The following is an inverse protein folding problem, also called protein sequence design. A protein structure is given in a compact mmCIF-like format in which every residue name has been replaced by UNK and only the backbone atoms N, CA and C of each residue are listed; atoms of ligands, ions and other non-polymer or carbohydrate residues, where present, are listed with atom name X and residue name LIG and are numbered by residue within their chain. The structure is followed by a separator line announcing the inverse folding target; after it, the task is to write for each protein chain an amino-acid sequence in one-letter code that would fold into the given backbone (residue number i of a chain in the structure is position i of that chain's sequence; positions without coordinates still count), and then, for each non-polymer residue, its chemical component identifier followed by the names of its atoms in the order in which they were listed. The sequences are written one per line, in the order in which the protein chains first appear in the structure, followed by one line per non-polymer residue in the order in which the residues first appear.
data_IF_003132053504
#
_entry.id   IF_003132053504
#
_cell.length_a   1.000
_cell.length_b   1.000
_cell.length_c   1.000
_cell.angle_alpha   90.00
_cell.angle_beta   90.00
_cell.angle_gamma   90.00
#
_symmetry.space_group_name_H-M   'P 1'
#
loop_
_entity.id
_entity.type
_entity.pdbx_description
1 polymer ?
#
# COMPACT_ATOMS: atom_id res chain seq x y z
N UNK A 1 1.62 24.01 31.07
CA UNK A 1 0.66 24.41 29.31
C UNK A 1 1.62 25.06 28.30
N UNK A 2 2.27 25.50 28.77
CA UNK A 2 3.25 26.10 27.87
C UNK A 2 4.06 25.72 26.88
N UNK A 3 4.63 24.10 27.28
CA UNK A 3 5.50 23.32 26.66
C UNK A 3 4.94 22.11 26.15
N UNK A 4 3.77 22.13 25.85
CA UNK A 4 2.85 21.04 25.00
C UNK A 4 2.32 22.21 23.70
N UNK A 5 2.21 23.53 24.25
CA UNK A 5 1.89 24.52 22.64
C UNK A 5 3.21 24.19 21.69
N UNK A 6 4.21 24.47 22.58
CA UNK A 6 5.58 24.06 21.70
C UNK A 6 5.73 22.60 20.86
N UNK A 7 5.43 21.49 21.56
CA UNK A 7 5.25 20.23 20.91
C UNK A 7 4.18 19.81 19.68
N UNK A 8 3.58 20.73 19.61
CA UNK A 8 2.30 20.50 18.01
C UNK A 8 2.70 21.61 17.11
N UNK A 9 3.76 22.79 17.50
CA UNK A 9 4.24 23.56 16.53
C UNK A 9 5.10 22.75 15.97
N UNK A 10 6.28 22.26 16.61
CA UNK A 10 7.28 21.51 15.97
C UNK A 10 7.16 19.94 15.41
N UNK A 11 6.40 19.56 15.08
CA UNK A 11 5.33 18.10 14.64
C UNK A 11 5.20 19.02 13.08
N UNK A 12 4.33 20.29 13.32
CA UNK A 12 4.21 20.92 11.74
C UNK A 12 5.12 21.28 11.35
N UNK A 13 6.25 21.66 12.14
CA UNK A 13 7.42 22.81 11.05
C UNK A 13 8.45 21.11 10.47
N UNK A 14 8.58 20.28 11.16
CA UNK A 14 9.04 18.90 10.60
C UNK A 14 8.10 18.13 9.96
N UNK A 15 6.95 18.51 9.03
CA UNK A 15 6.24 18.13 8.28
C UNK A 15 6.20 18.88 6.73
N UNK A 16 6.92 20.06 7.29
CA UNK A 16 7.33 21.24 6.06
C UNK A 16 8.69 21.15 5.38
N UNK A 17 9.06 20.56 5.80
CA UNK A 17 11.05 20.06 5.55
C UNK A 17 11.18 18.78 4.71
N UNK A 18 10.25 17.77 4.81
CA UNK A 18 9.92 16.91 4.29
C UNK A 18 9.50 16.97 2.79
N UNK A 19 8.64 18.51 2.22
CA UNK A 19 7.83 18.04 1.12
C UNK A 19 9.33 18.46 -0.02
N UNK A 20 10.50 18.83 0.82
CA UNK A 20 11.69 19.57 -0.72
C UNK A 20 12.75 18.13 -1.02
N UNK A 21 12.37 17.31 -0.62
CA UNK A 21 13.44 15.87 -0.88
C UNK A 21 13.16 14.77 -2.21
N UNK A 22 11.94 15.49 -2.78
CA UNK A 22 11.79 14.82 -3.91
C UNK A 22 11.88 15.32 -5.51
N UNK A 23 12.74 16.29 -5.26
CA UNK A 23 13.47 16.89 -6.55
C UNK A 23 14.88 16.35 -6.93
N UNK A 24 14.89 15.13 -7.59
CA UNK A 24 15.91 14.21 -8.74
C UNK A 24 15.39 13.21 -8.90
N UNK A 25 13.97 12.77 -9.46
CA UNK A 25 13.98 11.31 -10.07
C UNK A 25 13.25 11.34 -11.33
N UNK A 26 12.94 11.94 -12.11
CA UNK A 26 11.88 12.12 -13.14
C UNK A 26 11.95 11.23 -14.27
N UNK A 27 12.47 10.30 -14.18
CA UNK A 27 12.62 9.07 -14.98
C UNK A 27 11.98 7.42 -14.60
N UNK A 28 10.90 7.87 -13.66
CA UNK A 28 9.88 6.39 -13.46
C UNK A 28 8.52 7.31 -14.13
N UNK A 29 7.90 6.45 -14.87
CA UNK A 29 6.76 7.02 -15.25
C UNK A 29 5.60 5.87 -14.84
N UNK A 30 5.83 5.95 -13.34
CA UNK A 30 4.85 5.24 -12.37
C UNK A 30 3.67 6.22 -12.38
N UNK A 31 2.32 5.46 -11.87
CA UNK A 31 0.90 5.89 -11.76
C UNK A 31 1.64 7.16 -10.16
N UNK A 32 1.30 8.48 -10.59
CA UNK A 32 1.89 9.56 -9.39
C UNK A 32 0.54 9.72 -8.42
N UNK A 33 1.06 9.20 -7.28
CA UNK A 33 -0.05 9.67 -6.28
C UNK A 33 -0.63 11.13 -6.14
N UNK A 34 -1.92 11.40 -6.07
CA UNK A 34 -2.81 12.49 -5.72
C UNK A 34 -3.25 12.67 -4.90
N UNK A 35 -2.79 13.48 -3.97
CA UNK A 35 -3.29 14.04 -2.31
C UNK A 35 -4.99 14.06 -2.60
N UNK A 36 -5.59 13.45 -1.54
CA UNK A 36 -7.54 13.76 -1.66
C UNK A 36 -7.73 13.73 -0.63
N UNK A 37 -8.73 13.89 -0.20
CA UNK A 37 -9.77 13.70 0.85
C UNK A 37 -10.56 12.09 1.09
N UNK A 38 -10.53 11.81 2.27
CA UNK A 38 -11.69 10.86 2.27
C UNK A 38 -12.59 10.86 3.62
N UNK A 39 -13.43 9.83 3.41
CA UNK A 39 -14.37 9.99 4.21
C UNK A 39 -14.56 8.43 4.67
N UNK A 40 -14.55 8.30 6.31
CA UNK A 40 -15.12 6.94 6.48
C UNK A 40 -16.51 7.03 7.80
N UNK A 41 -16.89 5.69 7.81
CA UNK A 41 -18.02 5.04 8.49
C UNK A 41 -17.52 3.65 9.02
N UNK A 42 -17.45 3.94 10.76
CA UNK A 42 -17.02 2.34 11.24
C UNK A 42 -18.22 2.53 12.12
N UNK A 43 -18.10 0.50 12.32
CA UNK A 43 -19.17 0.61 13.88
C UNK A 43 -18.51 -0.92 14.21
N UNK A 44 -19.01 -0.81 15.15
CA UNK A 44 -18.02 -2.08 16.53
C UNK A 44 -18.27 -2.23 17.60
N UNK A 45 -16.98 -2.56 18.63
CA UNK A 45 -17.18 -2.77 19.90
C UNK A 45 -16.18 -1.75 20.31
N UNK A 46 -16.39 -1.53 21.32
CA UNK A 46 -15.66 -0.54 22.70
C UNK A 46 -15.37 -1.56 23.85
N UNK A 47 -14.30 -1.91 24.41
CA UNK A 47 -13.99 -2.91 25.28
C UNK A 47 -13.48 -1.43 26.78
N UNK A 48 -14.40 -1.14 27.66
CA UNK A 48 -13.73 -0.15 28.95
C UNK A 48 -12.87 -0.87 29.26
N UNK A 49 -11.58 -0.67 30.32
CA UNK A 49 -10.88 -1.48 31.28
C UNK A 49 -11.37 -1.09 32.75
N UNK A 50 -11.68 -2.14 33.45
CA UNK A 50 -12.39 -2.01 34.40
C UNK A 50 -12.34 -3.42 35.17
N UNK A 51 -12.95 -3.79 36.10
CA UNK A 51 -12.60 -4.64 37.36
C UNK A 51 -14.16 -5.65 36.71
N UNK A 52 -14.92 -5.75 35.70
CA UNK A 52 -15.94 -6.64 35.64
C UNK A 52 -15.23 -7.53 34.35
N UNK A 53 -16.13 -9.04 34.53
CA UNK A 53 -15.44 -9.70 33.01
C UNK A 53 -15.76 -8.68 31.21
N UNK A 54 -14.65 -9.16 30.84
CA UNK A 54 -14.50 -8.65 29.72
C UNK A 54 -16.14 -9.22 28.72
N UNK A 55 -16.13 -9.40 28.46
CA UNK A 55 -17.95 -9.47 28.00
C UNK A 55 -19.00 -8.64 28.54
N UNK A 56 -18.99 -8.09 30.04
CA UNK A 56 -19.70 -7.39 30.79
C UNK A 56 -19.74 -6.03 30.24
N UNK A 57 -18.11 -5.68 29.89
CA UNK A 57 -17.94 -4.30 29.32
C UNK A 57 -17.57 -3.76 28.49
N UNK A 58 -18.36 -5.37 27.28
CA UNK A 58 -18.14 -4.66 26.05
C UNK A 58 -19.45 -3.70 25.83
N UNK A 59 -19.54 -2.66 25.10
CA UNK A 59 -20.09 -1.88 24.57
C UNK A 59 -20.05 -1.61 23.23
N UNK A 60 -21.31 -1.61 22.50
CA UNK A 60 -21.38 -0.52 21.00
C UNK A 60 -20.76 0.44 20.76
N UNK A 61 -19.82 0.89 19.45
CA UNK A 61 -19.24 1.78 19.22
C UNK A 61 -19.59 2.65 17.82
N UNK A 62 -19.93 3.43 17.60
CA UNK A 62 -19.40 4.06 16.08
C UNK A 62 -18.32 5.13 15.65
N UNK A 63 -17.85 5.16 14.38
CA UNK A 63 -16.84 6.39 14.07
C UNK A 63 -17.13 6.85 12.97
N UNK A 64 -17.23 8.27 12.49
CA UNK A 64 -17.37 8.76 12.14
C UNK A 64 -15.91 9.50 11.76
N UNK A 65 -15.62 9.56 9.99
CA UNK A 65 -14.05 10.47 10.46
C UNK A 65 -13.91 10.86 8.94
N UNK A 66 -13.44 12.34 8.69
CA UNK A 66 -12.68 12.49 7.34
C UNK A 66 -11.86 13.29 7.23
N UNK A 67 -10.81 12.96 6.72
CA UNK A 67 -9.42 13.15 6.44
C UNK A 67 -8.80 13.67 4.93
N UNK A 68 -7.31 13.96 5.20
CA UNK A 68 -6.49 14.33 4.00
C UNK A 68 -5.79 13.50 3.79
N UNK A 69 -4.80 12.73 2.92
CA UNK A 69 -3.71 12.05 2.60
C UNK A 69 -3.02 13.31 1.74
N UNK A 70 -1.96 13.44 2.12
CA UNK A 70 -1.10 14.54 1.72
C UNK A 70 0.06 14.07 1.10
N UNK A 71 0.90 12.69 1.31
CA UNK A 71 1.64 11.44 0.55
C UNK A 71 1.12 10.51 1.00
N UNK A 72 1.87 9.63 0.37
CA UNK A 72 1.15 8.17 0.32
C UNK A 72 1.42 7.44 1.42
N UNK A 73 2.30 8.18 2.49
CA UNK A 73 2.17 7.57 3.83
C UNK A 73 1.84 8.23 4.97
N UNK A 74 1.70 9.73 4.33
CA UNK A 74 1.07 10.88 5.28
C UNK A 74 -0.64 11.04 5.44
N UNK A 75 -1.17 11.03 6.46
CA UNK A 75 -2.21 11.96 6.23
C UNK A 75 -2.58 12.00 7.90
N UNK A 76 -3.85 13.08 7.42
CA UNK A 76 -4.33 13.43 9.10
C UNK A 76 -6.30 13.27 8.89
N UNK A 77 -6.77 13.28 9.98
CA UNK A 77 -8.39 12.93 9.85
C UNK A 77 -8.38 13.49 11.18
N UNK A 78 -9.46 14.01 10.99
CA UNK A 78 -10.72 14.02 12.32
C UNK A 78 -11.98 12.69 12.31
N UNK A 79 -11.74 12.09 13.17
CA UNK A 79 -12.87 11.25 13.67
C UNK A 79 -13.39 11.89 15.16
N UNK A 80 -14.87 10.98 14.97
CA UNK A 80 -15.85 11.41 15.93
C UNK A 80 -16.30 9.92 16.41
N UNK A 81 -15.86 9.78 17.36
CA UNK A 81 -16.46 8.34 18.08
C UNK A 81 -17.56 9.03 19.39
N UNK A 82 -18.47 7.79 19.17
CA UNK A 82 -19.61 8.02 19.80
C UNK A 82 -20.67 6.31 20.54
N UNK A 83 -21.08 6.49 21.27
CA UNK A 83 -22.26 5.50 22.03
C UNK A 83 -22.10 5.41 23.11
N UNK A 84 -22.25 4.21 23.68
CA UNK A 84 -22.23 3.57 24.81
C UNK A 84 -20.62 3.01 25.82
N UNK A 85 -20.65 3.67 26.87
CA UNK A 85 -19.15 2.85 27.45
C UNK A 85 -19.40 2.49 28.97
N UNK A 86 -19.15 1.45 29.40
CA UNK A 86 -19.34 0.55 30.88
C UNK A 86 -18.09 0.91 31.50
N UNK A 87 -18.47 0.58 32.96
CA UNK A 87 -17.72 0.45 33.96
C UNK A 87 -18.18 -0.75 34.94
N UNK A 88 -17.21 -1.17 35.84
CA UNK A 88 -18.05 -2.20 36.55
C UNK A 88 -17.05 -2.00 38.08
N UNK A 89 -17.75 -2.88 38.87
CA UNK A 89 -17.69 -3.06 40.58
C UNK A 89 -17.58 -4.52 40.36
N UNK A 90 -16.72 -5.01 41.15
CA UNK A 90 -15.97 -6.25 41.54
C UNK A 90 -16.72 -6.24 43.12
N UNK A 91 -16.46 -7.47 43.63
CA UNK A 91 -16.82 -7.65 44.96
C UNK A 91 -18.30 -7.41 45.74
N UNK A 92 -19.36 -7.53 45.47
CA UNK A 92 -20.57 -6.87 45.91
C UNK A 92 -21.84 -7.95 45.69
N UNK A 93 -21.38 -8.97 45.80
CA UNK A 93 -22.31 -10.14 45.92
C UNK A 93 -23.07 -10.74 47.04
N UNK A 94 -24.23 -10.67 47.01
CA UNK A 94 -24.94 -11.33 48.35
C UNK A 94 -24.97 -13.11 47.86
N UNK A 95 -24.57 -13.42 49.44
CA UNK A 95 -24.41 -14.33 49.89
C UNK A 95 -23.37 -15.48 49.21
N UNK A 96 -22.31 -14.68 49.10
CA UNK A 96 -20.76 -15.42 48.99
C UNK A 96 -20.24 -15.90 48.06
N UNK A 97 -21.24 -15.43 46.56
CA UNK A 97 -21.04 -15.17 45.33
C UNK A 97 -20.50 -13.87 44.64
N UNK A 98 -18.71 -13.26 44.75
CA UNK A 98 -18.65 -12.00 44.32
C UNK A 98 -19.33 -11.83 42.93
N UNK A 99 -20.57 -10.60 42.92
CA UNK A 99 -21.18 -10.66 41.11
C UNK A 99 -20.16 -9.22 41.14
N UNK A 100 -20.35 -9.44 39.60
CA UNK A 100 -19.76 -7.85 39.50
C UNK A 100 -21.29 -7.04 38.90
N UNK A 101 -21.15 -5.60 39.56
CA UNK A 101 -22.35 -5.03 38.95
C UNK A 101 -21.75 -3.92 37.62
N UNK A 102 -22.50 -3.78 36.44
CA UNK A 102 -22.28 -3.15 35.65
C UNK A 102 -22.93 -2.06 35.72
N UNK A 103 -22.27 -0.39 34.94
CA UNK A 103 -23.54 0.48 34.59
C UNK A 103 -22.84 1.24 33.49
N UNK A 104 -23.47 1.48 32.80
CA UNK A 104 -23.22 2.81 31.38
C UNK A 104 -23.57 3.98 31.46
N UNK A 105 -22.79 4.28 30.36
CA UNK A 105 -22.56 5.89 29.81
C UNK A 105 -22.52 6.29 28.88
N UNK A 106 -23.28 7.70 28.18
CA UNK A 106 -23.08 8.02 26.88
C UNK A 106 -21.64 8.38 26.41
N UNK A 107 -20.73 8.53 25.55
CA UNK A 107 -19.85 9.48 25.14
C UNK A 107 -19.85 9.67 23.40
N UNK A 108 -19.36 10.76 23.28
CA UNK A 108 -19.16 11.47 22.25
C UNK A 108 -17.48 11.93 22.28
N UNK A 109 -16.42 11.50 21.58
CA UNK A 109 -14.68 11.97 21.40
C UNK A 109 -14.65 12.03 20.13
N UNK A 110 -14.77 13.41 19.49
CA UNK A 110 -13.87 14.05 18.76
C UNK A 110 -12.47 14.04 18.76
N UNK A 111 -11.29 13.70 17.80
CA UNK A 111 -10.39 13.32 18.31
C UNK A 111 -9.47 13.55 16.72
N UNK A 112 -8.44 14.40 16.57
CA UNK A 112 -7.19 14.50 15.73
C UNK A 112 -6.86 13.35 15.39
N UNK A 113 -6.43 12.87 14.68
CA UNK A 113 -5.13 12.14 13.95
C UNK A 113 -4.40 12.07 13.01
N UNK A 114 -3.08 11.90 13.21
CA UNK A 114 -2.14 11.70 12.17
C UNK A 114 -2.14 10.23 11.93
N UNK A 115 -1.96 10.00 10.63
CA UNK A 115 -1.47 8.92 10.03
C UNK A 115 -0.72 8.39 9.27
N UNK A 116 0.10 7.20 9.23
CA UNK A 116 0.91 6.88 8.96
C UNK A 116 0.72 5.42 7.91
N UNK A 117 0.96 5.51 6.42
CA UNK A 117 0.82 4.56 6.05
C UNK A 117 1.84 3.39 5.83
N UNK A 118 1.98 2.51 7.09
CA UNK A 118 3.11 1.72 7.02
C UNK A 118 3.65 0.79 5.55
N UNK A 119 2.68 0.54 5.05
CA UNK A 119 2.96 -0.06 3.53
C UNK A 119 3.27 0.90 2.67
N UNK A 120 2.77 1.55 2.61
CA UNK A 120 3.59 2.96 1.41
C UNK A 120 4.73 3.44 1.69
N UNK A 121 5.43 3.17 3.13
CA UNK A 121 6.27 3.43 3.84
C UNK A 121 7.15 2.85 3.34
N UNK A 122 7.06 1.85 4.03
CA UNK A 122 8.06 0.56 3.92
C UNK A 122 8.32 -0.31 2.56
N UNK A 123 6.74 -0.24 1.70
CA UNK A 123 7.20 -0.95 0.16
C UNK A 123 6.92 -0.07 -0.88
N UNK A 124 6.71 1.32 -0.80
CA UNK A 124 6.64 2.44 -1.93
C UNK A 124 5.42 2.07 -1.95
N UNK A 125 4.63 3.80 -2.82
CA UNK A 125 3.37 3.68 -3.30
C UNK A 125 2.91 2.98 -3.95
N UNK A 126 2.24 2.16 -4.06
CA UNK A 126 1.51 1.04 -5.27
C UNK A 126 0.06 1.18 -5.41
N UNK A 127 -0.81 1.76 -6.28
CA UNK A 127 -2.13 2.22 -6.37
C UNK A 127 -3.20 1.08 -6.54
N UNK A 128 -2.22 0.08 -6.83
CA UNK A 128 -3.13 -1.43 -7.02
C UNK A 128 -3.13 -2.16 -6.02
N UNK A 129 -2.19 -1.87 -4.68
CA UNK A 129 -2.51 -2.62 -3.64
C UNK A 129 -3.61 -2.70 -2.89
N UNK A 130 -3.77 -4.39 -2.90
CA UNK A 130 -5.01 -4.49 -2.36
C UNK A 130 -5.40 -4.76 -0.72
N UNK A 131 -4.14 -4.11 -0.06
CA UNK A 131 -3.92 -4.59 0.79
C UNK A 131 -2.71 -3.48 1.88
N UNK A 132 -3.53 -3.01 3.13
CA UNK A 132 -2.32 -1.33 3.35
C UNK A 132 -2.81 -1.84 5.00
N UNK A 133 -1.73 -1.33 5.71
CA UNK A 133 -1.46 -1.23 6.88
C UNK A 133 -1.36 0.63 7.07
N UNK A 134 -2.18 0.73 8.46
CA UNK A 134 -1.97 2.28 8.81
C UNK A 134 -1.81 2.32 10.60
N UNK A 135 -0.72 3.01 11.11
CA UNK A 135 -0.39 3.36 12.23
C UNK A 135 -1.14 4.57 12.36
N UNK A 136 -1.60 4.98 13.35
CA UNK A 136 -2.34 6.38 13.96
C UNK A 136 -2.05 6.94 15.02
N UNK A 137 -1.83 8.13 15.69
CA UNK A 137 -1.72 8.59 16.88
C UNK A 137 -2.35 9.72 16.82
N UNK A 138 -3.14 10.30 17.70
CA UNK A 138 -3.68 11.74 17.74
C UNK A 138 -4.09 11.55 19.09
N UNK A 139 -5.31 12.72 19.43
CA UNK A 139 -5.51 13.13 20.84
C UNK A 139 -6.91 14.46 20.39
N UNK A 140 -7.75 14.82 21.50
CA UNK A 140 -8.86 14.99 21.55
C UNK A 140 -9.36 15.30 22.43
N UNK A 141 -10.72 15.55 22.87
CA UNK A 141 -11.75 15.42 24.28
C UNK A 141 -13.01 13.98 23.87
N UNK A 142 -12.99 13.27 25.15
CA UNK A 142 -14.28 12.74 25.55
C UNK A 142 -15.16 13.57 26.26
N UNK A 143 -16.55 13.58 25.72
CA UNK A 143 -17.75 14.45 26.69
C UNK A 143 -18.42 13.05 26.89
N UNK A 144 -18.46 12.58 28.19
CA UNK A 144 -18.98 11.77 28.50
C UNK A 144 -20.74 12.65 29.40
N UNK A 145 -21.34 12.12 29.46
CA UNK A 145 -22.87 12.05 29.42
C UNK A 145 -24.06 11.21 29.89
N UNK A 146 -25.17 10.89 30.72
CA UNK A 146 -25.68 9.79 30.99
C UNK A 146 -25.08 9.23 32.21
N UNK A 147 -24.78 9.19 33.18
CA UNK A 147 -23.96 8.28 34.43
C UNK A 147 -25.14 8.29 34.94
N UNK A 148 -26.14 7.99 34.88
CA UNK A 148 -27.22 7.59 35.84
C UNK A 148 -27.35 7.12 36.29
N UNK A 149 -26.83 5.62 36.30
CA UNK A 149 -26.72 4.14 36.61
C UNK A 149 -25.60 4.08 37.38
N UNK A 150 -24.83 4.88 37.07
CA UNK A 150 -23.42 5.24 38.53
C UNK A 150 -23.51 6.20 39.31
N UNK A 151 -24.84 7.03 39.14
CA UNK A 151 -25.44 7.94 39.81
C UNK A 151 -26.12 7.08 41.37
N UNK A 152 -27.07 6.05 40.48
CA UNK A 152 -27.96 5.89 41.41
C UNK A 152 -26.89 4.28 42.33
N UNK A 153 -26.07 3.69 41.96
CA UNK A 153 -25.06 2.97 42.83
C UNK A 153 -24.68 3.76 43.63
N UNK A 154 -23.92 4.81 43.32
CA UNK A 154 -23.50 5.77 44.58
C UNK A 154 -24.38 5.86 45.33
N UNK A 155 -25.46 6.36 45.21
CA UNK A 155 -26.68 6.66 46.12
C UNK A 155 -27.27 5.57 47.15
N UNK A 156 -26.98 4.29 46.56
CA UNK A 156 -27.06 2.89 47.14
C UNK A 156 -25.65 2.73 48.11
N UNK A 157 -24.97 3.37 48.17
CA UNK A 157 -23.94 2.94 49.07
C UNK A 157 -22.68 2.59 48.37
N UNK A 158 -23.07 2.37 46.83
CA UNK A 158 -21.21 1.45 45.96
C UNK A 158 -20.10 2.59 46.32
N UNK A 159 -19.17 2.10 46.27
CA UNK A 159 -17.80 3.16 46.40
C UNK A 159 -17.42 3.27 45.20
N UNK A 160 -17.90 3.97 44.74
CA UNK A 160 -17.84 4.81 43.25
C UNK A 160 -17.06 6.59 43.53
N UNK A 161 -15.12 6.19 43.92
CA UNK A 161 -15.23 7.32 44.58
C UNK A 161 -14.75 8.89 43.65
N UNK A 162 -15.00 8.49 42.48
CA UNK A 162 -14.68 9.32 41.39
C UNK A 162 -15.98 9.76 40.33
N UNK A 163 -17.37 8.97 40.62
CA UNK A 163 -18.57 8.88 40.38
C UNK A 163 -18.97 10.79 40.04
N UNK A 164 -19.31 10.91 39.19
CA UNK A 164 -19.97 12.25 38.01
C UNK A 164 -21.36 12.69 37.71
N UNK A 165 -22.16 13.79 37.59
CA UNK A 165 -22.74 13.89 37.37
C UNK A 165 -23.85 15.05 35.92
N UNK A 166 -24.32 15.11 35.16
CA UNK A 166 -24.20 15.80 34.12
C UNK A 166 -23.09 15.22 33.14
N UNK A 167 -22.95 16.48 32.60
CA UNK A 167 -21.86 16.21 31.27
C UNK A 167 -20.22 16.60 31.67
N UNK A 168 -19.74 15.34 31.31
CA UNK A 168 -18.27 15.93 31.48
C UNK A 168 -17.20 15.78 30.34
N UNK A 169 -16.25 16.76 30.18
CA UNK A 169 -15.70 17.28 29.32
C UNK A 169 -14.13 16.36 29.63
N UNK A 170 -13.06 15.59 28.94
CA UNK A 170 -12.09 14.82 29.37
C UNK A 170 -10.82 15.16 28.19
N UNK A 171 -9.34 15.07 28.04
CA UNK A 171 -8.72 14.99 27.33
C UNK A 171 -8.86 13.46 27.21
N UNK A 172 -8.65 13.02 25.95
CA UNK A 172 -8.28 11.78 25.58
C UNK A 172 -7.02 11.62 24.18
N UNK A 173 -5.84 10.52 25.07
CA UNK A 173 -5.23 10.15 24.08
C UNK A 173 -5.18 9.08 23.29
N UNK A 174 -5.16 9.08 21.98
CA UNK A 174 -5.63 7.48 21.04
C UNK A 174 -4.49 7.56 20.40
N UNK A 175 -4.35 6.20 20.38
CA UNK A 175 -3.32 5.46 19.49
C UNK A 175 -3.53 4.07 18.36
N UNK A 176 -3.41 3.62 17.46
CA UNK A 176 -3.97 2.55 17.08
C UNK A 176 -3.49 1.63 15.54
N UNK A 177 -4.28 0.92 14.98
CA UNK A 177 -3.61 0.47 13.43
C UNK A 177 -5.13 0.19 12.43
N UNK A 178 -5.09 0.50 11.67
CA UNK A 178 -5.95 0.23 10.79
C UNK A 178 -5.48 -0.79 9.18
N UNK A 179 -6.43 -1.63 9.05
CA UNK A 179 -6.05 -2.51 8.03
C UNK A 179 -7.26 -2.43 7.02
N UNK A 180 -6.81 -1.68 5.56
CA UNK A 180 -7.60 -1.42 4.61
C UNK A 180 -7.47 -2.54 3.60
N UNK A 181 -8.60 -3.08 3.17
CA UNK A 181 -8.74 -3.95 1.73
C UNK A 181 -9.71 -2.99 0.87
N UNK A 182 -8.62 -2.76 -0.50
CA UNK A 182 -9.29 -2.24 -1.45
C UNK A 182 -10.00 -2.65 -2.03
N UNK A 183 -11.46 -2.39 -2.33
CA UNK A 183 -12.57 -2.78 -3.34
C UNK A 183 -12.33 -2.26 -4.79
N UNK A 184 -12.06 -1.09 -4.81
CA UNK A 184 -12.14 -0.02 -6.00
C UNK A 184 -11.14 1.12 -5.75
N UNK A 185 -10.68 2.36 -6.98
CA UNK A 185 -9.91 3.10 -6.91
C UNK A 185 -10.43 4.25 -5.48
N UNK A 186 -11.98 3.67 -5.53
CA UNK A 186 -12.67 5.23 -4.35
C UNK A 186 -13.14 4.32 -2.81
N UNK A 187 -13.42 3.18 -2.86
CA UNK A 187 -13.97 1.95 -2.27
C UNK A 187 -12.81 1.04 -1.27
N UNK A 188 -12.06 1.40 0.03
CA UNK A 188 -11.97 0.60 0.88
C UNK A 188 -12.63 -0.36 2.11
N UNK A 189 -12.73 -1.41 1.94
CA UNK A 189 -12.98 -1.96 3.84
C UNK A 189 -12.06 -2.24 4.63
N UNK A 190 -12.50 -1.23 5.96
CA UNK A 190 -11.34 -1.24 7.11
C UNK A 190 -11.59 -1.78 8.39
N UNK A 191 -10.63 -2.51 8.30
CA UNK A 191 -10.78 -2.95 10.09
C UNK A 191 -9.87 -1.80 10.76
N UNK A 192 -9.94 -1.84 11.95
CA UNK A 192 -9.82 -0.83 13.01
C UNK A 192 -9.44 -1.14 14.41
N UNK A 193 -8.59 -1.08 15.19
CA UNK A 193 -8.00 -1.40 16.43
C UNK A 193 -7.28 0.17 16.86
N UNK A 194 -7.85 0.57 18.14
CA UNK A 194 -7.41 1.46 19.30
C UNK A 194 -7.36 1.65 20.65
N UNK A 195 -6.22 1.86 21.22
CA UNK A 195 -6.24 2.08 22.82
C UNK A 195 -6.57 3.72 22.97
N UNK A 196 -7.25 4.14 23.89
CA UNK A 196 -7.62 5.40 24.25
C UNK A 196 -7.60 5.78 25.61
N UNK A 197 -6.49 6.73 25.93
CA UNK A 197 -6.43 7.26 27.30
C UNK A 197 -6.62 8.31 28.01
N UNK A 198 -7.49 8.25 29.28
CA UNK A 198 -8.33 9.05 30.07
C UNK A 198 -7.72 9.13 31.23
N UNK A 199 -8.01 10.40 31.91
CA UNK A 199 -8.04 10.56 32.74
C UNK A 199 -8.76 9.73 34.01
N UNK A 200 -8.14 9.19 35.39
CA UNK A 200 -8.86 8.08 36.64
C UNK A 200 -10.29 9.13 36.85
N UNK A 201 -11.14 9.45 35.90
CA UNK A 201 -12.52 9.91 36.31
C UNK A 201 -13.34 9.77 35.20
N UNK A 202 -12.97 8.57 34.52
CA UNK A 202 -13.97 8.01 33.55
C UNK A 202 -15.10 7.11 33.32
N UNK A 203 -14.42 6.23 34.09
CA UNK A 203 -15.28 4.85 34.70
C UNK A 203 -15.70 5.07 35.89
N UNK A 204 -15.86 6.27 36.89
CA UNK A 204 -16.66 6.73 37.94
C UNK A 204 -15.30 5.85 39.04
N UNK A 205 -14.29 5.30 38.95
CA UNK A 205 -13.93 4.54 39.85
C UNK A 205 -12.47 5.29 40.14
N UNK A 206 -12.06 5.14 41.70
CA UNK A 206 -10.59 5.43 41.51
C UNK A 206 -9.76 4.37 41.68
N UNK A 207 -8.86 4.36 40.44
CA UNK A 207 -7.71 3.20 40.22
C UNK A 207 -6.56 3.65 40.78
N UNK A 208 -6.35 4.83 40.54
CA UNK A 208 -5.05 5.62 41.26
C UNK A 208 -4.09 5.79 39.47
N UNK A 209 -4.41 5.55 38.50
CA UNK A 209 -3.86 5.38 37.13
C UNK A 209 -5.24 5.49 35.93
N UNK A 210 -4.25 6.33 34.93
CA UNK A 210 -4.99 6.29 33.37
C UNK A 210 -6.13 5.23 33.31
N UNK A 211 -7.29 5.74 32.83
CA UNK A 211 -8.79 4.80 32.25
C UNK A 211 -8.14 4.74 30.74
N UNK A 212 -8.84 3.62 30.50
CA UNK A 212 -8.25 3.07 29.37
C UNK A 212 -9.20 2.43 28.39
N UNK A 213 -9.52 2.95 27.34
CA UNK A 213 -10.65 2.22 26.52
C UNK A 213 -9.95 1.68 25.28
N UNK A 214 -10.79 0.52 24.78
CA UNK A 214 -10.09 0.05 23.65
C UNK A 214 -11.02 -0.07 22.56
N UNK A 215 -11.10 0.40 21.08
CA UNK A 215 -12.26 0.05 20.16
C UNK A 215 -11.31 -0.92 19.36
N UNK A 216 -12.38 -1.98 18.62
CA UNK A 216 -12.50 -2.79 17.77
C UNK A 216 -13.31 -2.40 16.55
N UNK A 217 -13.27 -1.67 15.65
CA UNK A 217 -14.34 -0.97 14.86
C UNK A 217 -13.71 -1.42 12.81
N UNK A 218 -14.82 -2.49 12.34
CA UNK A 218 -15.01 -2.23 10.52
C UNK A 218 -16.00 -1.44 9.72
N UNK A 219 -15.77 -1.10 9.18
CA UNK A 219 -16.32 0.07 8.20
C UNK A 219 -15.91 0.04 6.30
N UNK A 220 -16.30 1.60 6.08
CA UNK A 220 -16.11 1.74 4.76
C UNK A 220 -15.49 2.87 4.33
N UNK A 221 -14.10 3.44 4.14
CA UNK A 221 -13.38 4.35 3.51
C UNK A 221 -13.82 4.75 2.20
N UNK A 222 -14.11 5.81 1.81
CA UNK A 222 -14.56 6.53 0.38
C UNK A 222 -13.32 7.55 0.66
N UNK A 223 -12.51 7.57 -0.88
CA UNK A 223 -11.26 8.18 -1.44
C UNK A 223 -12.37 9.55 -2.56
N UNK A 224 -12.29 10.78 -2.19
CA UNK A 224 -13.03 11.41 -2.63
C UNK A 224 -12.05 12.22 -4.23
N UNK A 225 -12.52 12.49 -4.94
CA UNK A 225 -11.65 12.80 -6.17
C UNK A 225 -10.78 11.96 -7.17
N UNK A 226 -9.90 12.40 -7.74
CA UNK A 226 -8.65 11.49 -8.06
C UNK A 226 -7.65 11.15 -7.18
N UNK A 227 -7.62 9.98 -6.88
CA UNK A 227 -6.26 9.35 -5.93
C UNK A 227 -4.90 9.22 -7.05
N UNK A 228 -5.09 8.52 -8.10
CA UNK A 228 -3.60 8.79 -9.03
C UNK A 228 -3.87 9.81 -10.17
N UNK A 229 -2.69 9.98 -10.70
CA UNK A 229 -2.49 10.68 -12.13
C UNK A 229 -2.26 9.49 -13.01
N UNK A 230 -2.92 9.69 -14.19
CA UNK A 230 -2.73 8.65 -15.24
C UNK A 230 -1.30 8.85 -15.09
N UNK A 231 -0.44 7.34 -15.99
CA UNK A 231 0.92 7.20 -16.15
C UNK A 231 0.66 8.20 -17.25
N UNK A 232 2.23 9.46 -17.34
CA UNK A 232 2.36 10.04 -18.70
C UNK A 232 2.66 9.24 -19.79
N UNK A 233 2.50 9.30 -20.83
CA UNK A 233 2.57 7.99 -21.79
C UNK A 233 4.33 9.16 -22.23
N UNK A 234 4.91 8.38 -21.93
CA UNK A 234 6.48 8.25 -22.50
C UNK A 234 6.45 9.41 -23.51
N UNK A 235 7.18 10.73 -23.60
CA UNK A 235 7.07 11.68 -24.50
C UNK A 235 7.96 10.87 -25.39
N UNK A 236 7.31 10.81 -26.73
CA UNK A 236 7.95 10.15 -27.37
C UNK A 236 9.49 11.03 -27.84
N UNK A 237 10.80 10.38 -27.42
CA UNK A 237 11.90 11.34 -27.47
C UNK A 237 11.56 11.71 -29.50
N UNK A 238 10.93 12.85 -29.98
CA UNK A 238 11.46 13.82 -31.32
C UNK A 238 13.08 13.46 -30.73
N UNK A 239 13.69 12.53 -31.56
CA UNK A 239 15.19 13.00 -31.89
C UNK A 239 15.07 13.96 -32.97
N UNK A 240 15.54 15.35 -32.65
CA UNK A 240 15.60 16.96 -33.58
C UNK A 240 15.89 16.16 -35.25
N UNK A 241 15.46 15.71 -36.12
CA UNK A 241 15.97 15.68 -37.17
C UNK A 241 16.37 16.86 -37.29
N UNK A 242 17.97 16.78 -37.57
CA UNK A 242 18.49 17.95 -38.44
C UNK A 242 17.93 17.97 -39.71
N UNK A 243 17.39 19.12 -39.61
CA UNK A 243 16.95 19.42 -41.41
C UNK A 243 18.55 19.28 -42.73
N UNK A 244 18.15 17.75 -43.05
CA UNK A 244 19.11 17.79 -44.51
C UNK A 244 19.03 18.82 -45.53
N UNK A 245 19.67 19.83 -45.42
CA UNK A 245 19.59 20.40 -46.43
C UNK A 245 19.50 19.64 -47.91
N UNK A 246 18.55 20.33 -49.08
CA UNK A 246 18.49 19.39 -50.31
C UNK A 246 19.73 19.99 -51.02
N UNK A 247 20.28 18.96 -51.75
CA UNK A 247 21.42 19.17 -52.25
C UNK A 247 21.01 19.67 -53.60
N UNK A 248 21.82 20.82 -54.25
CA UNK A 248 21.71 21.76 -55.04
C UNK A 248 22.08 20.71 -56.35
N UNK A 249 20.90 20.73 -57.21
CA UNK A 249 21.03 20.29 -58.55
C UNK A 249 22.20 20.89 -59.34
N UNK A 250 23.61 19.98 -59.76
CA UNK A 250 24.13 20.42 -61.03
C UNK A 250 23.48 19.11 -62.31
N UNK A 251 23.47 20.04 -63.29
CA UNK A 251 22.94 19.33 -64.77
C UNK A 251 24.20 18.63 -65.52
N UNK A 252 23.86 17.33 -66.12
CA UNK A 252 24.67 16.45 -67.05
C UNK A 252 25.28 16.22 -67.70
N UNK A 253 26.62 16.22 -67.35
CA UNK A 253 27.47 15.29 -68.90
C UNK A 253 27.67 13.77 -69.10
N UNK A 254 27.39 13.69 -70.41
CA UNK A 254 26.98 12.70 -70.86
C UNK A 254 28.05 10.86 -70.66
N UNK A 255 27.66 10.27 -70.78
CA UNK A 255 28.02 8.46 -71.32
C UNK A 255 29.57 8.53 -71.13
N UNK A 256 30.17 7.21 -71.06
CA UNK A 256 28.91 6.21 -71.70
C UNK A 256 29.10 4.81 -70.80
N UNK A 257 28.04 3.68 -71.06
CA UNK A 257 27.55 2.46 -70.88
C UNK A 257 28.97 1.69 -70.21
N UNK A 258 29.13 0.45 -69.81
CA UNK A 258 29.44 -0.75 -69.36
C UNK A 258 28.83 -1.76 -68.75
N UNK A 259 28.83 -2.80 -69.13
CA UNK A 259 27.83 -4.20 -69.05
C UNK A 259 27.57 -4.22 -67.52
N UNK A 260 26.37 -4.82 -67.09
CA UNK A 260 26.16 -5.00 -65.86
C UNK A 260 26.91 -6.29 -65.19
N UNK A 261 27.42 -5.45 -64.02
CA UNK A 261 27.82 -6.21 -62.88
C UNK A 261 26.82 -6.59 -61.93
N UNK A 262 26.94 -7.68 -61.37
CA UNK A 262 25.91 -8.41 -60.25
C UNK A 262 25.77 -7.75 -59.03
N UNK A 263 24.77 -7.01 -58.86
CA UNK A 263 24.37 -6.46 -57.71
C UNK A 263 24.45 -6.84 -56.57
N UNK A 264 25.30 -6.86 -55.29
CA UNK A 264 25.15 -7.46 -53.88
C UNK A 264 24.16 -7.16 -53.39
N UNK A 265 23.94 -8.63 -52.99
CA UNK A 265 22.65 -9.07 -52.66
C UNK A 265 22.62 -8.57 -51.06
N UNK A 266 21.66 -7.14 -50.72
CA UNK A 266 21.56 -6.51 -49.48
C UNK A 266 21.21 -7.73 -48.81
N UNK A 267 21.91 -8.19 -47.60
CA UNK A 267 21.40 -9.03 -46.32
C UNK A 267 20.23 -8.60 -45.69
N UNK A 268 19.68 -9.22 -46.32
CA UNK A 268 18.05 -8.62 -44.87
C UNK A 268 18.75 -9.15 -43.70
N UNK A 269 18.97 -7.53 -42.91
CA UNK A 269 19.05 -8.07 -41.92
C UNK A 269 17.25 -8.00 -41.13
N UNK A 270 17.20 -9.50 -40.83
CA UNK A 270 16.08 -9.85 -40.48
C UNK A 270 15.81 -9.39 -38.81
N UNK A 271 14.62 -8.52 -38.48
CA UNK A 271 14.23 -8.17 -37.22
C UNK A 271 14.93 -9.31 -35.87
N UNK A 272 15.13 -9.20 -34.96
CA UNK A 272 15.80 -10.15 -34.00
C UNK A 272 14.21 -10.37 -33.52
N UNK A 273 13.78 -12.00 -33.04
CA UNK A 273 12.82 -12.12 -32.75
C UNK A 273 12.69 -12.50 -31.36
N UNK A 274 11.81 -11.57 -30.97
CA UNK A 274 11.90 -11.30 -29.42
C UNK A 274 10.65 -12.04 -28.92
N UNK A 275 10.55 -12.35 -27.85
CA UNK A 275 9.30 -13.21 -27.05
C UNK A 275 9.37 -13.19 -25.47
N UNK A 276 8.33 -12.36 -24.69
CA UNK A 276 8.16 -12.18 -23.14
C UNK A 276 7.51 -13.23 -22.26
N UNK A 277 8.36 -13.99 -21.56
CA UNK A 277 7.75 -14.93 -20.73
C UNK A 277 7.24 -14.45 -19.95
N UNK A 278 6.10 -14.30 -18.87
CA UNK A 278 5.88 -13.73 -17.73
C UNK A 278 5.33 -14.51 -16.51
N UNK A 279 5.45 -14.20 -15.47
CA UNK A 279 5.43 -14.68 -14.21
C UNK A 279 4.53 -14.52 -13.16
N UNK A 280 3.97 -15.21 -12.75
CA UNK A 280 3.16 -14.96 -11.48
C UNK A 280 3.94 -14.35 -10.42
N UNK A 281 3.29 -13.32 -9.26
CA UNK A 281 3.98 -12.62 -8.01
C UNK A 281 4.28 -14.22 -7.08
N UNK A 282 5.88 -14.14 -6.89
CA UNK A 282 6.85 -15.08 -6.19
C UNK A 282 6.46 -16.55 -6.87
N UNK A 283 6.46 -16.65 -8.39
CA UNK A 283 6.87 -17.53 -8.83
C UNK A 283 7.83 -17.45 -10.20
N UNK A 284 8.27 -18.64 -10.67
CA UNK A 284 8.83 -19.14 -11.10
C UNK A 284 8.64 -20.02 -12.40
N UNK A 285 7.38 -20.21 -12.13
CA UNK A 285 6.61 -21.84 -12.53
C UNK A 285 5.93 -20.69 -14.21
N UNK A 286 6.44 -21.58 -15.08
CA UNK A 286 5.76 -20.98 -16.31
C UNK A 286 4.45 -21.49 -16.65
N UNK A 287 3.24 -20.52 -16.86
CA UNK A 287 1.90 -21.26 -17.23
C UNK A 287 1.44 -21.83 -18.60
N UNK A 288 0.18 -22.23 -18.38
CA UNK A 288 0.34 -23.07 -20.31
C UNK A 288 0.00 -21.49 -20.90
N UNK A 289 -0.50 -20.71 -21.22
CA UNK A 289 0.13 -19.14 -21.63
C UNK A 289 0.81 -18.79 -22.43
N UNK A 290 2.27 -19.30 -21.40
CA UNK A 290 2.95 -18.68 -21.54
C UNK A 290 4.12 -19.61 -22.22
N UNK A 291 4.09 -21.02 -22.05
CA UNK A 291 4.58 -22.59 -22.35
C UNK A 291 3.98 -22.45 -23.57
N UNK A 292 3.02 -21.65 -25.03
CA UNK A 292 3.15 -21.41 -26.11
C UNK A 292 4.03 -20.56 -27.08
N UNK A 293 4.55 -19.47 -26.00
CA UNK A 293 5.32 -18.51 -26.64
C UNK A 293 6.77 -19.39 -26.46
N UNK A 294 7.39 -20.43 -25.28
CA UNK A 294 8.24 -20.93 -25.60
C UNK A 294 8.20 -22.10 -26.69
N UNK A 295 7.34 -22.85 -26.88
CA UNK A 295 7.60 -23.60 -28.21
C UNK A 295 7.56 -22.73 -29.00
N UNK A 296 6.87 -21.66 -29.59
CA UNK A 296 7.18 -20.95 -30.56
C UNK A 296 9.28 -20.05 -31.36
N UNK A 297 9.25 -20.54 -29.60
CA UNK A 297 10.71 -19.94 -29.71
C UNK A 297 11.41 -21.44 -30.48
N UNK A 298 11.05 -22.69 -29.53
CA UNK A 298 11.73 -23.60 -29.84
C UNK A 298 11.81 -23.95 -31.54
N UNK A 299 10.24 -23.68 -31.99
CA UNK A 299 10.04 -23.90 -33.86
C UNK A 299 10.74 -22.92 -34.22
N UNK A 300 11.17 -21.70 -34.03
CA UNK A 300 12.05 -20.66 -34.92
C UNK A 300 13.46 -21.21 -34.54
N UNK A 301 13.85 -21.59 -33.51
CA UNK A 301 15.24 -22.57 -33.14
C UNK A 301 15.50 -23.89 -34.16
N UNK A 302 14.63 -24.71 -34.19
CA UNK A 302 14.77 -25.54 -35.12
C UNK A 302 14.87 -25.78 -36.77
N UNK A 303 14.08 -24.33 -37.15
CA UNK A 303 14.26 -23.96 -38.34
C UNK A 303 15.69 -23.30 -38.91
N UNK A 304 16.03 -22.80 -37.58
CA UNK A 304 17.21 -21.79 -37.90
C UNK A 304 18.58 -22.27 -37.02
N UNK A 305 19.35 -22.93 -37.38
CA UNK A 305 20.06 -24.02 -37.03
C UNK A 305 21.15 -23.37 -36.37
N UNK A 306 21.45 -22.34 -36.88
CA UNK A 306 22.97 -20.95 -36.37
C UNK A 306 22.26 -20.34 -35.46
N UNK A 307 20.78 -19.80 -35.27
CA UNK A 307 20.28 -19.19 -34.15
C UNK A 307 20.46 -19.23 -32.71
N UNK A 308 20.63 -17.79 -32.03
CA UNK A 308 21.05 -18.46 -30.54
C UNK A 308 19.86 -17.72 -30.07
N UNK A 309 19.52 -17.83 -28.58
CA UNK A 309 18.65 -17.71 -28.20
C UNK A 309 19.38 -16.73 -26.33
N UNK A 310 19.35 -16.17 -26.70
CA UNK A 310 19.63 -14.56 -25.10
C UNK A 310 18.48 -14.85 -24.39
N UNK A 311 18.13 -15.38 -22.74
CA UNK A 311 17.45 -15.41 -21.68
C UNK A 311 17.36 -14.71 -20.53
N UNK A 312 17.15 -13.23 -20.82
CA UNK A 312 17.40 -12.34 -19.64
C UNK A 312 15.90 -12.55 -18.67
N UNK A 313 16.20 -12.80 -17.02
CA UNK A 313 15.12 -12.67 -16.34
C UNK A 313 15.06 -11.55 -15.29
N UNK A 314 13.96 -11.04 -15.28
CA UNK A 314 13.61 -9.89 -14.51
C UNK A 314 12.73 -10.09 -13.26
N UNK A 315 12.75 -9.09 -12.13
CA UNK A 315 11.71 -9.43 -11.30
C UNK A 315 11.43 -7.62 -11.36
N UNK A 316 10.27 -7.45 -10.66
CA UNK A 316 9.39 -6.49 -10.45
C UNK A 316 9.74 -5.85 -9.08
N UNK A 317 10.51 -4.30 -8.67
CA UNK A 317 11.15 -3.63 -7.98
C UNK A 317 9.91 -3.27 -6.94
N UNK A 318 8.55 -3.44 -7.35
CA UNK A 318 7.76 -2.98 -6.16
C UNK A 318 7.56 -4.56 -4.96
N UNK A 319 8.24 -5.66 -5.12
CA UNK A 319 7.78 -6.65 -4.26
C UNK A 319 9.27 -7.46 -4.51
N UNK A 320 9.37 -8.23 -3.03
CA UNK A 320 10.45 -8.95 -2.63
C UNK A 320 11.61 -7.90 -1.93
N UNK A 321 13.06 -8.29 -2.06
CA UNK A 321 14.27 -7.87 -1.61
C UNK A 321 14.97 -7.55 -2.72
N UNK A 322 15.58 -7.20 -2.75
CA UNK A 322 16.63 -7.36 -4.03
C UNK A 322 17.52 -8.38 -3.76
N UNK A 323 17.90 -9.08 -2.61
CA UNK A 323 18.61 -10.66 -2.65
C UNK A 323 17.44 -11.84 -3.23
N UNK A 324 16.03 -10.91 -2.89
CA UNK A 324 15.31 -12.13 -3.42
C UNK A 324 14.55 -12.04 -5.07
N UNK A 325 14.99 -10.90 -4.94
CA UNK A 325 14.23 -10.40 -6.77
C UNK A 325 15.71 -10.92 -7.76
N UNK A 326 16.77 -10.87 -6.92
CA UNK A 326 18.05 -11.33 -7.68
C UNK A 326 18.08 -12.83 -8.28
N UNK A 327 17.54 -14.01 -6.86
CA UNK A 327 17.14 -15.00 -6.83
C UNK A 327 15.71 -15.76 -7.60
N UNK A 328 15.22 -14.59 -8.02
CA UNK A 328 13.78 -14.84 -8.66
C UNK A 328 13.70 -14.73 -10.19
N UNK A 329 14.59 -13.71 -10.41
CA UNK A 329 14.92 -13.61 -11.63
C UNK A 329 16.12 -14.73 -12.15
N UNK A 330 16.64 -14.81 -11.54
CA UNK A 330 17.71 -15.75 -12.22
C UNK A 330 17.13 -17.32 -12.32
N UNK A 331 16.25 -17.74 -11.48
CA UNK A 331 15.36 -18.83 -11.16
C UNK A 331 14.01 -19.16 -12.61
N UNK A 332 13.13 -17.80 -12.82
CA UNK A 332 12.75 -17.36 -14.39
C UNK A 332 13.44 -17.33 -15.52
N UNK A 333 15.01 -17.55 -15.58
CA UNK A 333 15.41 -17.34 -16.83
C UNK A 333 15.92 -18.69 -17.08
N UNK A 334 16.41 -19.38 -15.86
CA UNK A 334 16.70 -20.96 -15.70
C UNK A 334 15.11 -22.07 -15.85
N UNK A 335 14.17 -21.39 -15.63
CA UNK A 335 12.73 -22.56 -16.07
C UNK A 335 12.86 -22.42 -17.32
N UNK A 336 12.57 -21.16 -18.06
CA UNK A 336 12.92 -21.09 -19.57
C UNK A 336 13.57 -21.75 -20.94
N UNK A 337 14.92 -21.61 -19.88
CA UNK A 337 16.31 -22.51 -20.02
C UNK A 337 15.38 -24.15 -20.26
N UNK A 338 15.51 -24.89 -19.11
CA UNK A 338 15.20 -25.60 -19.21
C UNK A 338 14.02 -26.40 -19.81
N UNK A 339 13.08 -25.69 -20.17
CA UNK A 339 12.32 -26.24 -21.25
C UNK A 339 12.68 -26.01 -22.68
N UNK A 340 13.55 -25.41 -22.62
CA UNK A 340 13.82 -25.16 -24.58
C UNK A 340 14.80 -26.61 -24.56
N UNK A 341 15.71 -26.34 -23.87
CA UNK A 341 16.30 -27.76 -23.46
C UNK A 341 15.96 -29.05 -23.25
N UNK A 342 15.41 -29.27 -22.33
CA UNK A 342 14.93 -30.42 -21.91
C UNK A 342 13.73 -31.02 -22.14
N UNK A 343 12.31 -29.99 -22.85
CA UNK A 343 10.89 -30.72 -23.26
C UNK A 343 11.26 -30.38 -25.19
N UNK A 344 11.34 -29.40 -25.29
CA UNK A 344 12.11 -28.51 -27.05
C UNK A 344 13.35 -29.26 -27.55
N UNK A 345 14.31 -29.85 -26.97
CA UNK A 345 15.29 -30.62 -27.44
C UNK A 345 16.46 -29.09 -27.91
N UNK A 346 16.26 -28.19 -27.73
CA UNK A 346 17.35 -27.46 -27.74
C UNK A 346 18.25 -27.19 -27.70
N UNK A 347 19.44 -27.69 -28.14
CA UNK A 347 21.26 -27.48 -27.47
C UNK A 347 21.53 -26.62 -26.51
N UNK A 348 21.64 -27.10 -25.65
CA UNK A 348 22.38 -26.09 -24.44
C UNK A 348 23.30 -24.99 -24.95
N UNK A 349 24.31 -25.16 -25.83
CA UNK A 349 25.29 -24.46 -26.15
C UNK A 349 24.59 -23.14 -27.15
N UNK A 350 23.32 -23.54 -27.63
CA UNK A 350 22.21 -22.01 -28.32
C UNK A 350 21.55 -21.44 -27.52
N UNK A 351 21.62 -21.80 -25.94
CA UNK A 351 20.56 -20.90 -25.05
C UNK A 351 21.73 -20.37 -23.94
N UNK A 352 21.71 -19.15 -24.26
CA UNK A 352 22.23 -18.20 -23.19
C UNK A 352 20.87 -17.72 -21.89
N UNK A 353 22.20 -17.55 -21.45
CA UNK A 353 21.15 -16.90 -19.95
C UNK A 353 21.90 -16.36 -19.07
N UNK A 354 20.72 -14.86 -18.47
CA UNK A 354 21.34 -14.34 -17.74
C UNK A 354 20.01 -13.35 -16.81
N UNK A 355 20.42 -12.50 -15.66
CA UNK A 355 18.98 -12.16 -14.88
C UNK A 355 19.80 -10.86 -14.33
N UNK A 356 18.86 -10.15 -14.02
CA UNK A 356 18.80 -8.42 -13.73
C UNK A 356 18.65 -8.01 -12.23
N UNK A 357 17.74 -9.42 -11.59
CA UNK A 357 17.21 -8.99 -10.59
C UNK A 357 15.49 -8.07 -10.83
N UNK A 358 15.66 -7.13 -9.76
CA UNK A 358 15.22 -5.77 -9.97
C UNK A 358 15.97 -4.55 -10.81
N UNK A 359 17.38 -4.52 -10.58
CA UNK A 359 17.95 -3.43 -11.29
C UNK A 359 17.64 -2.45 -12.39
N UNK A 360 16.87 -3.61 -13.01
CA UNK A 360 16.56 -2.96 -14.60
C UNK A 360 15.01 -3.32 -14.68
N UNK A 361 13.98 -2.51 -15.12
CA UNK A 361 13.01 -2.89 -14.96
C UNK A 361 12.15 -2.56 -16.96
N UNK A 362 12.14 -3.57 -17.47
CA UNK A 362 12.39 -3.05 -19.21
C UNK A 362 10.68 -3.04 -19.14
N UNK A 363 9.65 -3.03 -18.43
CA UNK A 363 8.61 -2.44 -18.69
C UNK A 363 7.97 -1.02 -17.57
N UNK A 364 7.13 -0.10 -18.09
CA UNK A 364 7.13 0.74 -17.22
C UNK A 364 6.20 0.05 -16.12
N UNK A 365 5.07 -0.93 -16.19
CA UNK A 365 4.30 -1.31 -15.48
C UNK A 365 4.55 -2.71 -14.45
N UNK A 366 4.98 -2.23 -13.15
CA UNK A 366 5.68 -3.15 -11.89
C UNK A 366 5.38 -4.65 -12.60
N UNK A 367 4.27 -5.01 -12.30
CA UNK A 367 3.73 -6.88 -12.81
C UNK A 367 4.48 -7.01 -14.06
N UNK A 368 4.31 -6.20 -15.18
CA UNK A 368 5.21 -7.08 -16.17
C UNK A 368 6.71 -7.41 -16.45
N UNK A 369 7.27 -6.50 -15.14
CA UNK A 369 8.72 -7.09 -14.81
C UNK A 369 9.08 -8.32 -14.08
N UNK A 370 7.53 -9.43 -14.05
CA UNK A 370 8.35 -10.80 -14.00
C UNK A 370 8.15 -11.26 -15.11
N UNK A 371 9.18 -11.39 -15.47
CA UNK A 371 9.27 -11.68 -17.06
C UNK A 371 10.77 -12.11 -17.17
N UNK A 372 10.63 -13.23 -18.29
CA UNK A 372 11.88 -13.52 -19.32
C UNK A 372 11.51 -13.23 -20.41
N UNK A 373 12.59 -11.90 -20.73
CA UNK A 373 12.75 -11.69 -22.12
C UNK A 373 13.55 -12.67 -23.12
N UNK A 374 12.92 -13.14 -24.40
CA UNK A 374 14.24 -14.02 -24.63
C UNK A 374 14.20 -13.48 -26.47
N UNK A 375 15.32 -13.20 -26.36
CA UNK A 375 15.85 -12.70 -28.04
C UNK A 375 16.79 -13.91 -28.61
N UNK A 376 16.11 -14.08 -30.08
CA UNK A 376 16.95 -14.79 -30.62
C UNK A 376 17.28 -13.93 -31.98
N UNK A 377 18.76 -14.13 -32.16
CA UNK A 377 20.06 -13.39 -32.75
C UNK A 377 20.43 -14.60 -34.22
N UNK A 378 20.17 -14.38 -35.35
CA UNK A 378 21.35 -15.28 -35.77
C UNK A 378 22.63 -14.79 -36.10
#
# INVERSE_FOLDING_TARGET
MRHIKLLFVSVLLACSAGASAQGADSLKAGPEFTPHWFISAHGGAQYTLGEADFGDLLSPTVQLSGGYQFTPWLGARLSVGAWESKGGLCGYGNGGNPGAITYKYNYVAPVVDVMFNLSNAVFGYNPDRVFSLTAFVGGGANIGFGNDEANELASAGYSLRYNWTGTKVRAVGRGGLGLDFRLSDRVSLGLEGSANVLSDHYNSKKAGNADWYFNAVAGITIRLGKTRKAARPAAAVTVPVTPVEPPVAEEPAQNPVPEPQPEPVEAVVEEPVRRDVFFKINSSEVTDAEMAKIKELALYLNNHNDAVVEITGYADAGTGTPSINERLSAKRAEAVKRILVGDCGIDVSRVRVSHKGDTVQPFAENDMNRVSICIISN
#
